data_IF_143062840350
#
_entry.id   IF_143062840350
#
_cell.length_a   1.000
_cell.length_b   1.000
_cell.length_c   1.000
_cell.angle_alpha   90.00
_cell.angle_beta   90.00
_cell.angle_gamma   90.00
#
_symmetry.space_group_name_H-M   'P 1'
#
loop_
_entity.id
_entity.type
_entity.pdbx_description
1 polymer ?
#
# COMPACT_ATOMS: atom_id res chain seq x y z
N UNK A 1 16.71 13.70 -10.72
CA UNK A 1 16.00 15.17 -10.45
C UNK A 1 14.91 15.31 -11.07
N UNK A 2 14.18 14.87 -11.87
CA UNK A 2 12.68 15.64 -12.37
C UNK A 2 11.90 14.67 -11.51
N UNK A 3 12.29 13.39 -11.19
CA UNK A 3 11.39 12.48 -10.19
C UNK A 3 11.19 12.61 -8.66
N UNK A 4 12.35 13.36 -8.29
CA UNK A 4 12.26 13.98 -7.01
C UNK A 4 11.10 15.01 -7.14
N UNK A 5 11.40 15.88 -7.90
CA UNK A 5 10.28 17.51 -7.62
C UNK A 5 9.00 16.95 -8.24
N UNK A 6 8.91 15.90 -9.08
CA UNK A 6 7.46 15.18 -9.34
C UNK A 6 7.06 15.15 -8.03
N UNK A 7 7.80 13.90 -7.11
CA UNK A 7 6.68 13.66 -6.25
C UNK A 7 6.77 14.43 -4.82
N UNK A 8 7.92 15.39 -4.65
CA UNK A 8 7.83 16.72 -3.60
C UNK A 8 6.62 17.28 -4.43
N UNK A 9 5.83 17.72 -5.34
CA UNK A 9 4.73 18.63 -5.83
C UNK A 9 3.23 17.87 -5.38
N UNK A 10 3.75 16.56 -6.07
CA UNK A 10 2.57 15.49 -5.10
C UNK A 10 2.79 15.34 -3.47
N UNK A 11 3.65 15.28 -3.17
CA UNK A 11 3.68 15.95 -1.35
C UNK A 11 2.66 16.81 -0.87
N UNK A 12 2.89 18.09 -1.67
CA UNK A 12 2.38 19.43 -1.48
C UNK A 12 0.79 19.26 -1.76
N UNK A 13 0.72 18.42 -2.84
CA UNK A 13 -1.23 18.24 -3.41
C UNK A 13 -1.78 17.68 -2.29
N UNK A 14 -0.94 16.78 -1.63
CA UNK A 14 -1.74 15.81 -0.70
C UNK A 14 -1.85 16.83 0.90
N UNK A 15 -0.77 17.58 0.58
CA UNK A 15 -1.06 18.49 2.42
C UNK A 15 -2.17 19.82 2.16
N UNK A 16 -2.65 20.01 0.96
CA UNK A 16 -2.92 21.11 0.26
C UNK A 16 -4.72 20.09 0.45
N UNK A 17 -5.24 18.63 0.08
CA UNK A 17 -6.16 18.68 -0.14
C UNK A 17 -6.40 18.30 1.71
N UNK A 18 -5.06 17.61 2.76
CA UNK A 18 -5.59 17.30 4.13
C UNK A 18 -6.05 18.81 4.54
N UNK A 19 -5.55 19.76 4.26
CA UNK A 19 -5.72 20.54 4.70
C UNK A 19 -7.38 21.58 4.44
N UNK A 20 -7.88 21.69 3.03
CA UNK A 20 -9.07 21.62 2.41
C UNK A 20 -10.06 20.79 3.22
N UNK A 21 -9.65 19.53 3.54
CA UNK A 21 -10.69 18.61 4.33
C UNK A 21 -10.55 19.23 5.74
N UNK A 22 -9.83 19.46 6.17
CA UNK A 22 -9.70 19.86 7.86
C UNK A 22 -10.62 21.28 7.76
N UNK A 23 -10.47 22.51 6.51
CA UNK A 23 -11.53 23.43 6.83
C UNK A 23 -13.34 23.14 6.54
N UNK A 24 -13.24 22.12 6.09
CA UNK A 24 -14.71 21.27 5.69
C UNK A 24 -15.33 21.12 6.80
N UNK A 25 -14.37 20.15 7.75
CA UNK A 25 -15.18 20.10 8.92
C UNK A 25 -15.23 21.35 9.73
N UNK A 26 -14.63 22.11 9.92
CA UNK A 26 -14.49 23.44 10.25
C UNK A 26 -15.73 24.00 10.49
N UNK A 27 -16.08 24.18 8.78
CA UNK A 27 -17.23 24.86 7.73
C UNK A 27 -18.28 23.76 8.47
N UNK A 28 -18.06 23.01 8.95
CA UNK A 28 -19.47 21.92 8.98
C UNK A 28 -19.83 22.35 10.41
N UNK A 29 -18.86 22.58 11.15
CA UNK A 29 -18.88 22.45 12.92
C UNK A 29 -19.59 23.75 12.61
N UNK A 30 -19.20 25.30 12.33
CA UNK A 30 -19.43 26.31 12.23
C UNK A 30 -20.79 26.54 11.48
N UNK A 31 -21.48 25.53 10.70
CA UNK A 31 -22.78 25.95 9.95
C UNK A 31 -23.86 25.34 10.78
N UNK A 32 -23.76 24.20 11.23
CA UNK A 32 -24.73 23.43 12.25
C UNK A 32 -24.87 23.59 13.55
N UNK A 33 -23.62 24.43 14.52
CA UNK A 33 -23.97 24.97 15.85
C UNK A 33 -23.92 26.33 15.47
N UNK A 34 -24.44 26.87 14.81
CA UNK A 34 -24.56 28.77 14.04
C UNK A 34 -25.18 29.16 15.43
N UNK A 35 -26.57 28.26 16.30
CA UNK A 35 -26.57 29.15 17.12
C UNK A 35 -25.80 29.62 18.82
N UNK A 36 -24.58 28.26 18.77
CA UNK A 36 -23.58 28.95 19.73
C UNK A 36 -23.22 29.57 19.40
N UNK A 37 -22.29 29.74 18.39
CA UNK A 37 -21.49 31.04 17.30
C UNK A 37 -22.02 32.62 17.54
N UNK A 38 -23.33 32.38 17.18
CA UNK A 38 -24.60 33.55 17.41
C UNK A 38 -24.92 34.20 18.84
N UNK A 39 -24.67 33.56 19.89
CA UNK A 39 -24.57 33.56 21.21
C UNK A 39 -23.29 34.22 21.78
N UNK A 40 -22.29 33.15 20.90
CA UNK A 40 -21.03 34.03 21.45
C UNK A 40 -20.15 35.48 20.80
N UNK A 41 -21.24 36.02 19.82
CA UNK A 41 -20.98 37.02 19.23
C UNK A 41 -19.50 36.47 18.47
N UNK A 42 -19.45 35.82 17.97
CA UNK A 42 -18.18 35.17 16.90
C UNK A 42 -18.37 35.12 15.73
N UNK A 43 -19.69 35.83 15.30
CA UNK A 43 -19.80 36.16 13.93
C UNK A 43 -19.00 37.24 12.99
N UNK A 44 -18.63 36.42 12.56
CA UNK A 44 -17.22 36.77 11.24
C UNK A 44 -18.54 36.84 10.23
N UNK A 45 -18.82 38.21 9.63
CA UNK A 45 -19.81 38.21 8.61
C UNK A 45 -19.56 37.98 7.08
N UNK A 46 -18.30 37.91 7.20
CA UNK A 46 -17.71 37.36 5.96
C UNK A 46 -17.41 35.78 5.72
N UNK A 47 -17.54 35.05 6.98
CA UNK A 47 -17.38 33.56 7.16
C UNK A 47 -18.98 33.25 6.28
N UNK A 48 -19.84 33.59 7.16
CA UNK A 48 -21.34 33.24 6.87
C UNK A 48 -21.43 33.98 5.15
N UNK A 49 -20.87 34.84 4.54
CA UNK A 49 -21.19 34.80 3.19
C UNK A 49 -20.35 34.18 2.32
N UNK A 50 -19.30 33.45 2.56
CA UNK A 50 -18.42 32.10 1.97
C UNK A 50 -19.69 30.98 2.15
N UNK A 51 -19.67 30.93 3.52
CA UNK A 51 -20.86 29.95 3.44
C UNK A 51 -21.92 29.74 2.52
N UNK A 52 -22.79 30.47 2.55
CA UNK A 52 -23.74 30.91 1.86
C UNK A 52 -23.60 30.36 0.02
N UNK A 53 -22.60 31.02 -0.47
CA UNK A 53 -21.91 31.13 -1.77
C UNK A 53 -22.17 29.92 -1.99
N UNK A 54 -21.20 29.45 -0.73
CA UNK A 54 -20.87 27.52 -1.14
C UNK A 54 -21.81 26.74 -1.26
N UNK A 55 -22.97 26.99 -0.18
CA UNK A 55 -24.12 26.33 -0.14
C UNK A 55 -24.79 26.39 -1.67
N UNK A 56 -24.75 27.63 -1.83
CA UNK A 56 -25.75 28.16 -3.44
C UNK A 56 -25.09 27.49 -4.25
N UNK A 57 -23.55 27.19 -4.40
CA UNK A 57 -23.27 26.92 -5.41
C UNK A 57 -22.92 25.63 -5.50
N UNK A 58 -22.82 24.58 -4.66
CA UNK A 58 -22.34 23.26 -4.34
C UNK A 58 -23.12 22.76 -3.74
N UNK A 59 -24.27 22.99 -3.12
CA UNK A 59 -25.05 22.14 -2.15
C UNK A 59 -24.25 21.42 -1.10
N UNK A 60 -23.60 21.52 -0.59
CA UNK A 60 -22.62 21.03 0.17
C UNK A 60 -23.41 20.82 1.62
N UNK A 61 -24.05 21.81 1.99
CA UNK A 61 -24.27 22.06 2.94
C UNK A 61 -26.00 21.44 2.87
N UNK A 62 -26.31 21.18 2.33
CA UNK A 62 -28.05 20.39 2.28
C UNK A 62 -28.12 19.46 3.16
N UNK A 63 -26.98 18.50 3.35
CA UNK A 63 -27.42 17.55 4.48
C UNK A 63 -25.87 17.32 5.35
N UNK A 64 -26.23 17.43 6.67
CA UNK A 64 -25.09 17.14 7.03
C UNK A 64 -23.79 15.77 6.82
N UNK A 65 -24.44 14.81 5.98
CA UNK A 65 -23.81 13.85 5.51
C UNK A 65 -23.35 13.94 4.15
N UNK A 66 -23.49 14.55 3.13
CA UNK A 66 -23.04 15.39 2.43
C UNK A 66 -21.58 15.84 2.41
N UNK A 67 -21.83 17.18 3.46
CA UNK A 67 -20.59 17.70 4.15
C UNK A 67 -19.49 16.79 4.71
N UNK A 68 -19.98 16.20 5.30
CA UNK A 68 -19.00 15.23 5.79
C UNK A 68 -18.54 14.03 4.79
N UNK A 69 -19.21 13.90 4.06
CA UNK A 69 -18.53 12.58 2.73
C UNK A 69 -17.92 13.22 1.85
N UNK A 70 -17.56 14.77 1.46
CA UNK A 70 -16.93 15.04 1.00
C UNK A 70 -14.99 15.74 1.41
N UNK A 71 -15.74 15.74 3.04
CA UNK A 71 -14.79 16.22 3.37
C UNK A 71 -13.85 15.14 3.52
N UNK A 72 -14.55 14.19 3.85
CA UNK A 72 -13.63 12.43 4.14
C UNK A 72 -13.34 11.60 2.56
N UNK A 73 -13.98 11.96 1.31
CA UNK A 73 -13.49 11.70 0.32
C UNK A 73 -12.27 12.65 -0.42
N UNK A 74 -11.76 13.78 0.35
CA UNK A 74 -10.68 14.67 0.26
C UNK A 74 -9.63 14.36 1.17
N UNK A 75 -10.09 13.77 2.23
CA UNK A 75 -8.91 12.88 3.27
C UNK A 75 -8.56 11.83 2.68
N UNK A 76 -9.35 10.86 2.32
CA UNK A 76 -8.91 9.31 1.14
C UNK A 76 -7.91 10.01 0.61
N UNK A 77 -7.95 10.64 -0.24
CA UNK A 77 -6.83 11.07 -1.30
C UNK A 77 -5.94 11.70 -0.86
N UNK A 78 -6.15 12.59 -0.02
CA UNK A 78 -4.99 12.94 0.63
C UNK A 78 -4.18 12.06 1.43
N UNK A 79 -4.48 11.23 1.77
CA UNK A 79 -4.15 9.38 2.59
C UNK A 79 -3.75 8.86 1.42
N UNK A 80 -3.77 8.60 0.38
CA UNK A 80 -3.05 7.66 -0.73
C UNK A 80 -1.75 7.75 -1.12
N UNK A 81 -1.23 9.07 -1.48
CA UNK A 81 -0.24 9.65 -1.82
C UNK A 81 0.99 9.71 -0.88
N UNK A 82 0.67 10.04 0.12
CA UNK A 82 1.51 10.11 1.56
C UNK A 82 2.53 8.67 1.85
N UNK A 83 3.86 8.93 1.77
CA UNK A 83 5.11 7.98 2.15
C UNK A 83 4.38 8.21 3.65
N UNK A 84 4.01 7.48 4.17
CA UNK A 84 4.24 6.93 5.92
C UNK A 84 5.26 6.74 6.35
N UNK A 85 6.13 7.02 7.38
CA UNK A 85 7.13 6.60 8.35
C UNK A 85 7.50 5.35 8.35
N UNK A 86 7.96 4.58 8.51
CA UNK A 86 8.19 2.90 8.88
C UNK A 86 8.12 3.02 10.70
N UNK A 87 7.16 2.57 11.45
CA UNK A 87 6.80 2.56 12.72
C UNK A 87 6.60 1.76 13.72
N UNK A 88 5.49 1.43 13.03
CA UNK A 88 4.71 0.09 13.57
C UNK A 88 4.35 -1.20 13.03
N UNK A 89 4.50 -2.21 13.95
CA UNK A 89 3.95 -3.59 13.30
C UNK A 89 2.55 -3.53 13.16
N UNK A 90 2.29 -2.71 12.59
CA UNK A 90 0.25 -2.29 12.93
C UNK A 90 -0.26 -3.24 11.88
N UNK A 91 -1.44 -4.35 12.56
CA UNK A 91 -2.29 -5.14 12.09
C UNK A 91 -3.15 -4.54 11.47
N UNK A 92 -3.56 -5.37 10.16
CA UNK A 92 -5.08 -5.09 9.42
C UNK A 92 -6.27 -4.50 10.63
N UNK A 93 -6.08 -5.34 11.67
CA UNK A 93 -7.49 -5.78 12.91
C UNK A 93 -7.53 -4.12 13.27
N UNK A 94 -6.15 -3.40 13.66
CA UNK A 94 -6.15 -2.42 14.18
C UNK A 94 -6.62 -1.14 13.25
N UNK A 95 -6.33 -1.35 12.21
CA UNK A 95 -6.75 0.05 10.85
C UNK A 95 -8.19 -0.35 11.13
N UNK A 96 -8.38 -1.45 10.55
CA UNK A 96 -9.98 -1.28 10.88
C UNK A 96 -10.83 -1.64 11.99
N UNK A 97 -10.23 -0.96 13.12
CA UNK A 97 -10.90 -1.29 14.48
C UNK A 97 -11.01 0.71 14.24
N UNK A 98 -9.68 0.93 14.05
CA UNK A 98 -9.68 3.08 14.01
C UNK A 98 -10.56 3.47 12.60
N UNK A 99 -10.59 3.24 11.88
CA UNK A 99 -11.96 3.36 10.58
C UNK A 99 -12.97 3.02 11.11
N UNK A 100 -13.18 1.90 11.82
CA UNK A 100 -14.76 1.95 12.16
C UNK A 100 -15.69 2.82 13.52
N UNK A 101 -14.42 2.99 14.22
CA UNK A 101 -14.79 3.82 15.93
C UNK A 101 -14.37 5.29 14.72
N UNK A 102 -14.06 5.76 14.02
CA UNK A 102 -13.83 6.96 13.30
C UNK A 102 -14.72 7.42 12.27
N UNK A 103 -15.36 6.54 11.70
CA UNK A 103 -16.77 6.34 11.01
C UNK A 103 -17.85 6.39 12.12
N UNK A 104 -18.06 6.01 12.81
CA UNK A 104 -19.34 6.17 13.70
C UNK A 104 -18.92 7.24 14.99
N UNK A 105 -17.67 7.77 14.96
CA UNK A 105 -18.17 8.87 15.42
C UNK A 105 -18.32 10.39 15.06
N UNK A 106 -17.88 9.81 13.48
CA UNK A 106 -17.73 11.00 12.34
C UNK A 106 -19.15 11.04 11.95
N UNK A 107 -19.83 10.21 11.17
CA UNK A 107 -21.06 10.11 10.79
C UNK A 107 -22.69 9.63 11.47
N UNK A 108 -22.45 9.05 12.61
CA UNK A 108 -22.78 8.83 13.30
C UNK A 108 -23.89 9.63 14.51
N UNK A 109 -23.25 11.33 14.38
CA UNK A 109 -23.40 11.92 15.47
C UNK A 109 -24.19 13.04 15.39
N UNK A 110 -25.55 12.79 14.70
CA UNK A 110 -26.50 13.71 13.79
C UNK A 110 -27.16 13.63 14.91
N UNK A 111 -27.44 12.77 15.41
CA UNK A 111 -29.02 12.73 17.14
C UNK A 111 -28.46 13.73 18.21
N UNK A 112 -26.77 13.81 18.22
CA UNK A 112 -26.36 14.65 19.05
C UNK A 112 -26.91 16.13 19.50
N UNK A 113 -27.61 16.32 18.12
CA UNK A 113 -27.77 17.62 17.80
C UNK A 113 -29.16 17.94 18.08
N UNK A 114 -30.08 16.77 18.17
CA UNK A 114 -31.82 16.88 18.40
C UNK A 114 -31.73 16.65 19.80
N UNK A 115 -30.63 16.52 20.73
CA UNK A 115 -30.67 15.98 22.28
C UNK A 115 -30.95 17.91 22.93
N UNK A 116 -32.06 17.85 23.83
CA UNK A 116 -32.66 18.86 24.89
C UNK A 116 -31.33 19.57 26.01
N UNK A 117 -30.60 19.45 25.13
CA UNK A 117 -29.40 19.97 26.04
C UNK A 117 -29.04 21.61 25.88
N UNK A 118 -28.28 22.68 26.67
CA UNK A 118 -27.92 23.56 26.90
C UNK A 118 -26.93 23.90 25.34
N UNK A 119 -27.50 24.84 24.39
CA UNK A 119 -26.64 24.87 23.33
C UNK A 119 -25.12 24.67 23.28
N UNK A 120 -24.33 25.45 24.21
CA UNK A 120 -23.28 25.16 24.52
C UNK A 120 -22.78 23.82 24.73
N UNK A 121 -23.74 22.70 25.42
CA UNK A 121 -23.34 21.41 25.68
C UNK A 121 -23.54 20.39 24.26
N UNK A 122 -24.30 20.55 23.55
CA UNK A 122 -24.63 20.07 22.05
C UNK A 122 -23.85 20.59 21.40
N UNK A 123 -23.38 21.77 21.58
CA UNK A 123 -22.17 22.48 20.14
C UNK A 123 -20.99 21.56 20.65
N UNK A 124 -20.22 21.31 21.96
CA UNK A 124 -19.25 20.91 22.58
C UNK A 124 -18.53 19.23 22.59
N UNK A 125 -20.00 18.64 22.62
CA UNK A 125 -20.12 17.37 22.20
C UNK A 125 -19.78 16.57 20.63
N UNK A 126 -20.67 17.65 19.96
CA UNK A 126 -20.77 17.95 18.60
C UNK A 126 -19.29 17.75 17.74
N UNK A 127 -18.70 18.93 18.62
CA UNK A 127 -17.47 19.08 17.99
C UNK A 127 -16.51 18.33 18.61
N UNK A 128 -16.87 17.41 19.72
CA UNK A 128 -15.53 16.66 20.44
C UNK A 128 -16.12 15.07 19.51
N UNK A 129 -17.46 14.79 18.82
CA UNK A 129 -16.85 13.43 18.50
C UNK A 129 -16.90 13.67 16.87
N UNK A 130 -17.04 14.78 16.28
CA UNK A 130 -16.97 14.90 14.78
C UNK A 130 -15.10 15.20 14.87
N UNK A 131 -14.57 15.72 16.27
CA UNK A 131 -12.80 15.86 15.84
C UNK A 131 -12.69 14.20 15.82
N UNK A 132 -12.99 13.45 17.04
CA UNK A 132 -12.60 12.26 17.52
C UNK A 132 -12.38 11.24 16.52
N UNK A 133 -13.59 11.70 15.80
CA UNK A 133 -13.79 10.72 14.48
C UNK A 133 -12.97 11.36 13.19
N UNK A 134 -13.21 12.48 13.06
CA UNK A 134 -12.07 12.93 12.25
C UNK A 134 -10.72 11.98 12.50
N UNK A 135 -9.66 12.46 13.11
CA UNK A 135 -8.85 12.33 13.75
C UNK A 135 -9.08 10.57 13.48
N UNK A 136 -9.67 9.60 13.89
CA UNK A 136 -9.40 8.25 14.15
C UNK A 136 -9.48 7.96 12.60
N UNK A 137 -10.16 8.51 11.31
CA UNK A 137 -10.55 8.30 10.04
C UNK A 137 -8.81 8.58 9.57
N UNK A 138 -8.47 9.70 10.08
CA UNK A 138 -7.03 10.43 9.42
C UNK A 138 -6.05 9.57 9.47
N UNK A 139 -5.81 8.77 11.07
CA UNK A 139 -4.93 7.90 11.27
C UNK A 139 -4.90 6.20 10.51
N UNK A 140 -6.30 6.08 10.55
CA UNK A 140 -6.94 4.90 9.95
C UNK A 140 -6.48 5.12 8.96
N UNK A 141 -6.54 6.19 7.59
CA UNK A 141 -6.12 6.24 5.97
C UNK A 141 -4.60 6.04 5.82
N UNK A 142 -3.66 6.99 7.25
CA UNK A 142 -2.21 7.06 6.95
C UNK A 142 -2.00 5.81 6.76
N UNK A 143 -2.39 5.02 8.17
CA UNK A 143 -2.06 3.52 8.25
C UNK A 143 -2.58 2.43 6.81
N UNK A 144 -3.28 2.60 6.31
CA UNK A 144 -4.03 1.66 5.18
C UNK A 144 -2.97 2.41 4.15
N UNK A 145 -3.18 2.92 3.80
CA UNK A 145 -2.09 3.70 2.70
C UNK A 145 -0.48 3.28 2.95
N UNK A 146 -0.08 3.40 4.21
CA UNK A 146 1.65 2.51 4.38
C UNK A 146 1.25 0.68 4.12
N UNK A 147 0.34 0.14 4.31
CA UNK A 147 -0.12 -1.28 4.42
C UNK A 147 -0.10 -1.79 3.12
N UNK A 148 -0.74 -0.84 2.58
CA UNK A 148 -0.99 -1.06 0.96
C UNK A 148 0.57 -0.96 0.24
N UNK A 149 1.20 0.09 0.09
CA UNK A 149 2.18 0.69 -0.29
C UNK A 149 3.15 -0.51 -0.38
N UNK A 150 3.54 -1.03 1.22
CA UNK A 150 4.22 -2.53 1.67
C UNK A 150 4.09 -3.62 0.20
N UNK A 151 2.77 -3.67 0.84
CA UNK A 151 2.25 -5.51 0.40
C UNK A 151 2.39 -5.29 -1.75
N UNK A 152 2.13 -3.62 -2.19
CA UNK A 152 2.49 -3.96 -3.57
C UNK A 152 4.03 -4.05 -4.16
N UNK A 153 5.13 -3.60 -3.45
CA UNK A 153 6.34 -3.60 -3.43
C UNK A 153 6.70 -5.22 -3.16
N UNK A 154 6.13 -5.95 -3.56
CA UNK A 154 6.93 -7.31 -3.53
C UNK A 154 8.57 -6.97 -4.28
N UNK A 155 9.50 -7.65 -3.29
CA UNK A 155 11.13 -7.80 -3.18
C UNK A 155 11.17 -7.65 -4.33
N UNK A 156 11.99 -6.66 -5.18
CA UNK A 156 12.84 -7.03 -6.46
C UNK A 156 13.61 -8.02 -7.00
N UNK A 157 14.39 -8.57 -5.34
CA UNK A 157 14.60 -10.20 -5.59
C UNK A 157 13.81 -10.87 -4.56
N UNK A 158 12.56 -10.91 -5.29
CA UNK A 158 11.61 -11.86 -4.57
C UNK A 158 12.32 -13.34 -5.75
N UNK A 159 11.88 -14.39 -5.11
CA UNK A 159 12.51 -15.38 -5.85
C UNK A 159 11.82 -15.84 -7.05
N UNK A 160 10.45 -15.23 -7.19
CA UNK A 160 9.70 -14.96 -8.83
C UNK A 160 10.37 -14.38 -9.72
N UNK A 161 10.54 -12.93 -9.11
CA UNK A 161 11.32 -12.42 -10.27
C UNK A 161 12.73 -12.48 -10.58
N UNK A 162 13.68 -13.32 -9.52
CA UNK A 162 15.21 -13.89 -10.14
C UNK A 162 14.75 -15.14 -10.77
N UNK A 163 13.46 -16.15 -10.87
CA UNK A 163 13.02 -17.20 -11.47
C UNK A 163 13.19 -16.97 -12.93
N UNK A 164 13.76 -17.91 -14.10
CA UNK A 164 13.59 -17.74 -15.31
C UNK A 164 12.92 -18.96 -16.13
N UNK A 165 12.45 -19.53 -16.89
CA UNK A 165 12.12 -20.63 -17.73
C UNK A 165 13.41 -21.13 -17.97
N UNK A 166 13.76 -22.33 -17.40
CA UNK A 166 15.27 -22.91 -17.77
C UNK A 166 14.56 -24.31 -18.92
N UNK A 167 15.81 -25.06 -19.84
CA UNK A 167 15.40 -25.90 -20.58
C UNK A 167 14.80 -26.97 -19.88
N UNK A 168 13.56 -27.42 -20.94
CA UNK A 168 13.02 -28.76 -20.49
C UNK A 168 12.86 -30.16 -21.15
N UNK A 169 13.58 -29.87 -21.93
CA UNK A 169 14.19 -31.16 -22.72
C UNK A 169 15.07 -31.55 -22.67
N UNK A 170 14.92 -32.96 -22.75
CA UNK A 170 15.86 -33.66 -22.30
C UNK A 170 16.86 -33.83 -23.99
N UNK A 171 17.83 -33.10 -24.04
CA UNK A 171 18.64 -33.24 -25.64
C UNK A 171 20.24 -34.40 -25.25
N UNK A 172 19.95 -35.21 -25.96
CA UNK A 172 20.80 -36.25 -26.61
C UNK A 172 21.74 -36.04 -27.51
N UNK A 173 22.97 -36.65 -27.48
CA UNK A 173 23.67 -36.53 -28.76
C UNK A 173 24.93 -37.63 -28.51
N UNK A 174 25.46 -37.65 -29.37
CA UNK A 174 26.83 -38.85 -29.49
C UNK A 174 27.63 -37.73 -27.81
N UNK A 175 27.92 -36.64 -27.87
CA UNK A 175 28.96 -36.27 -27.03
C UNK A 175 28.39 -35.78 -25.73
N UNK A 176 27.11 -35.09 -25.67
CA UNK A 176 26.60 -34.70 -24.35
C UNK A 176 26.48 -35.51 -23.05
N UNK A 177 26.72 -34.26 -22.49
CA UNK A 177 26.52 -34.88 -20.72
C UNK A 177 24.96 -33.93 -20.21
N UNK A 178 24.18 -34.60 -19.61
CA UNK A 178 22.51 -34.29 -19.21
C UNK A 178 23.06 -34.33 -18.01
N UNK A 179 22.11 -33.12 -17.40
CA UNK A 179 21.89 -33.34 -15.41
C UNK A 179 20.49 -32.99 -15.83
N UNK A 180 19.96 -33.75 -14.52
CA UNK A 180 18.34 -33.74 -14.07
C UNK A 180 18.54 -32.23 -12.84
N UNK A 181 17.73 -31.26 -13.10
CA UNK A 181 17.89 -30.10 -12.33
C UNK A 181 16.06 -29.78 -12.23
N UNK A 182 15.70 -29.32 -11.20
CA UNK A 182 14.79 -28.48 -10.80
C UNK A 182 14.83 -26.92 -10.23
N UNK A 183 13.95 -26.16 -11.66
CA UNK A 183 13.79 -25.13 -10.85
C UNK A 183 12.59 -24.55 -10.60
N UNK A 184 12.30 -23.47 -10.00
CA UNK A 184 11.39 -22.38 -9.88
C UNK A 184 10.95 -21.36 -10.84
N UNK A 185 9.16 -21.39 -11.17
CA UNK A 185 8.78 -20.60 -12.40
C UNK A 185 7.35 -20.56 -12.29
N UNK A 186 7.02 -19.02 -12.53
CA UNK A 186 5.49 -18.96 -12.61
C UNK A 186 4.49 -19.55 -11.41
N UNK A 187 5.48 -19.15 -10.03
CA UNK A 187 5.06 -20.09 -8.72
C UNK A 187 4.81 -21.47 -8.95
N UNK A 188 5.43 -22.27 -9.23
CA UNK A 188 5.41 -23.95 -9.43
C UNK A 188 7.28 -24.42 -9.52
N UNK A 189 7.35 -25.18 -8.75
CA UNK A 189 8.27 -26.30 -9.15
C UNK A 189 8.20 -26.94 -10.68
N UNK A 190 8.83 -26.92 -11.46
CA UNK A 190 9.34 -27.69 -12.80
C UNK A 190 10.31 -28.24 -12.95
N UNK A 191 10.21 -29.49 -13.55
CA UNK A 191 11.08 -30.25 -14.19
C UNK A 191 12.51 -30.11 -14.99
N UNK A 192 13.67 -30.00 -15.16
CA UNK A 192 14.27 -29.62 -15.80
C UNK A 192 15.38 -30.33 -16.24
N UNK A 193 16.17 -30.14 -17.17
CA UNK A 193 17.66 -30.15 -17.81
C UNK A 193 19.12 -29.37 -17.98
N UNK A 194 19.67 -29.57 -17.40
CA UNK A 194 20.99 -28.74 -17.64
C UNK A 194 21.46 -29.74 -19.30
N UNK A 195 21.35 -29.35 -19.98
CA UNK A 195 22.06 -30.16 -21.13
C UNK A 195 23.39 -29.56 -21.93
N UNK A 196 24.29 -30.09 -21.44
CA UNK A 196 25.98 -29.77 -21.77
C UNK A 196 26.04 -30.82 -23.40
N UNK A 197 25.68 -30.11 -24.57
CA UNK A 197 25.53 -30.32 -25.81
C UNK A 197 27.10 -30.90 -26.33
N UNK A 198 27.72 -29.96 -25.93
CA UNK A 198 29.18 -30.07 -26.35
C UNK A 198 30.38 -30.21 -25.54
N UNK A 199 30.81 -30.72 -24.27
CA UNK A 199 31.66 -30.64 -23.59
C UNK A 199 33.13 -30.73 -23.78
N UNK A 200 33.84 -30.31 -24.95
CA UNK A 200 34.38 -30.30 -25.63
C UNK A 200 34.80 -29.04 -25.61
N UNK A 201 33.81 -28.07 -25.42
CA UNK A 201 34.35 -26.51 -25.63
C UNK A 201 34.48 -26.01 -24.59
N UNK A 202 35.34 -26.74 -23.75
CA UNK A 202 35.21 -26.39 -22.23
C UNK A 202 34.17 -26.50 -21.14
N UNK A 203 34.53 -27.45 -20.27
CA UNK A 203 33.25 -27.06 -19.28
C UNK A 203 33.77 -27.04 -18.45
N UNK A 204 33.43 -26.24 -17.05
CA UNK A 204 34.16 -25.17 -15.67
C UNK A 204 32.88 -25.67 -14.87
N UNK A 205 33.23 -26.25 -13.99
CA UNK A 205 32.27 -26.31 -12.60
C UNK A 205 32.91 -25.68 -11.20
N UNK A 206 31.98 -25.43 -10.89
CA UNK A 206 32.65 -24.34 -9.14
C UNK A 206 31.98 -23.88 -8.65
N UNK A 207 32.45 -23.54 -7.19
CA UNK A 207 31.84 -23.60 -6.12
C UNK A 207 32.44 -23.98 -5.30
N UNK A 208 31.99 -23.61 -3.19
CA UNK A 208 33.05 -23.75 -2.48
C UNK A 208 32.75 -25.12 -1.97
N UNK A 209 34.31 -25.27 -1.27
CA UNK A 209 34.62 -27.13 -0.55
C UNK A 209 33.29 -27.46 -0.01
N UNK A 210 32.82 -28.73 0.05
CA UNK A 210 31.63 -29.71 0.12
C UNK A 210 30.54 -29.11 -0.38
N UNK A 211 30.29 -28.44 -1.26
CA UNK A 211 28.99 -28.21 -2.38
C UNK A 211 28.14 -29.05 -2.84
N UNK A 212 29.14 -30.55 -2.88
CA UNK A 212 28.61 -31.49 -3.48
C UNK A 212 28.79 -31.66 -5.01
N UNK A 213 29.60 -30.76 -5.60
CA UNK A 213 30.13 -30.89 -7.14
C UNK A 213 30.40 -32.10 -7.88
N UNK A 214 31.04 -32.74 -6.64
CA UNK A 214 31.89 -34.36 -7.88
C UNK A 214 30.83 -34.87 -7.63
N UNK A 215 29.97 -35.22 -6.70
CA UNK A 215 28.59 -35.88 -6.88
C UNK A 215 27.57 -35.84 -7.70
N UNK A 216 27.13 -34.25 -7.50
CA UNK A 216 26.40 -33.72 -8.25
C UNK A 216 26.30 -33.72 -9.98
N UNK A 217 27.79 -33.48 -10.40
CA UNK A 217 28.24 -33.30 -11.63
C UNK A 217 29.36 -34.04 -12.33
N UNK A 218 30.20 -33.95 -11.57
CA UNK A 218 31.71 -34.88 -11.74
C UNK A 218 31.14 -35.84 -12.21
N UNK A 219 30.76 -36.66 -11.41
CA UNK A 219 30.39 -38.23 -11.03
C UNK A 219 29.39 -38.34 -12.14
N UNK A 220 28.53 -37.58 -12.98
CA UNK A 220 27.79 -38.08 -14.06
C UNK A 220 28.16 -37.40 -15.74
N UNK A 221 29.35 -36.90 -15.39
CA UNK A 221 30.31 -36.66 -16.18
C UNK A 221 30.75 -38.28 -16.88
N UNK A 222 31.65 -38.61 -15.66
CA UNK A 222 32.33 -39.69 -15.86
C UNK A 222 31.51 -40.99 -16.59
N UNK A 223 30.36 -41.24 -15.33
CA UNK A 223 29.22 -42.28 -16.13
C UNK A 223 28.76 -42.04 -17.52
N UNK A 224 28.41 -40.39 -17.91
CA UNK A 224 27.58 -40.99 -19.53
C UNK A 224 28.87 -40.79 -20.18
N UNK A 225 29.80 -40.29 -20.74
CA UNK A 225 30.67 -39.93 -21.46
C UNK A 225 31.44 -41.74 -21.08
N UNK A 226 32.02 -42.79 -20.31
CA UNK A 226 31.91 -43.74 -20.04
C UNK A 226 30.70 -45.00 -21.05
N UNK A 227 29.52 -44.57 -20.92
CA UNK A 227 28.83 -45.31 -21.29
C UNK A 227 28.63 -44.92 -23.14
N UNK A 228 29.00 -43.84 -23.47
CA UNK A 228 29.48 -43.21 -24.70
C UNK A 228 30.78 -43.51 -25.08
N UNK A 229 31.60 -44.39 -24.45
CA UNK A 229 32.62 -45.36 -24.94
C UNK A 229 34.28 -44.29 -25.09
N UNK A 230 34.14 -42.90 -24.50
CA UNK A 230 34.99 -41.97 -24.24
C UNK A 230 36.04 -42.30 -23.13
N UNK A 231 36.95 -42.39 -23.28
CA UNK A 231 38.24 -42.45 -22.22
C UNK A 231 38.54 -40.65 -22.35
N UNK A 232 38.99 -40.62 -20.42
CA UNK A 232 38.84 -39.25 -20.02
C UNK A 232 40.30 -39.39 -18.84
N UNK A 233 40.82 -38.42 -18.69
CA UNK A 233 42.16 -38.60 -17.88
C UNK A 233 41.48 -37.70 -16.64
N UNK A 234 41.04 -38.26 -15.68
CA UNK A 234 40.79 -37.42 -14.28
C UNK A 234 41.72 -37.66 -13.24
#
# INVERSE_FOLDING_TARGET
>A
MQQEDDLRALAKIMDFLRAVSIILVVMNVYWYCYETVFNHHVNIGVVDRILMNFNRTAGLFHSILYSKLFAVLLLALSCMGTKGVKGEKLTWRHIGIALAVGFVLFFLNWWLLALPLPADAVTALYVLTTAAGFIGLLMGGLWMSRLLKDNLMDDVFNNENESFMQETRLMVNDYSVNLPTRFYYRKKWHEGWINVVNPFRATIVLGTPGSGKSYAVVNNFIKQQIEKGYSMYV
#
